data_IF_285339663897
#
_entry.id   IF_285339663897
#
_cell.length_a   1.000
_cell.length_b   1.000
_cell.length_c   1.000
_cell.angle_alpha   90.00
_cell.angle_beta   90.00
_cell.angle_gamma   90.00
#
_symmetry.space_group_name_H-M   'P 1'
#
loop_
_entity.id
_entity.type
_entity.pdbx_description
1 polymer ?
#
# COMPACT_ATOMS: atom_id res chain seq x y z
N UNK A 1 -4.16 3.39 22.48
CA UNK A 1 -3.76 4.12 21.07
C UNK A 1 -2.80 3.23 19.86
N UNK A 2 -4.08 3.64 18.60
CA UNK A 2 -3.52 3.28 17.65
C UNK A 2 -1.79 4.09 16.79
N UNK A 3 -0.72 3.04 16.71
CA UNK A 3 0.42 3.26 16.76
C UNK A 3 0.54 3.76 14.98
N UNK A 4 0.40 5.34 14.80
CA UNK A 4 0.52 5.79 13.53
C UNK A 4 1.47 4.84 12.55
N UNK A 5 0.98 4.62 11.40
CA UNK A 5 1.90 3.94 10.49
C UNK A 5 3.15 4.76 9.86
N UNK A 6 4.62 4.20 9.77
CA UNK A 6 6.25 5.04 9.52
C UNK A 6 5.20 6.27 8.35
N UNK A 7 4.68 5.63 7.73
CA UNK A 7 3.88 6.92 6.30
C UNK A 7 3.09 7.71 6.58
N UNK A 8 2.58 7.84 7.73
CA UNK A 8 1.53 8.84 8.40
C UNK A 8 2.76 9.58 9.24
N UNK A 9 3.46 8.90 10.45
CA UNK A 9 4.28 9.87 10.99
C UNK A 9 4.97 10.53 9.78
N UNK A 10 5.74 10.18 8.97
CA UNK A 10 6.41 11.01 7.48
C UNK A 10 5.53 11.88 7.44
N UNK A 11 4.41 11.70 7.18
CA UNK A 11 3.22 12.88 6.31
C UNK A 11 3.32 13.61 7.39
N UNK A 12 3.00 13.49 8.60
CA UNK A 12 2.87 14.20 9.53
C UNK A 12 4.00 15.46 9.92
N UNK A 13 5.22 14.70 9.91
CA UNK A 13 6.28 15.59 9.72
C UNK A 13 6.63 16.44 8.45
N UNK A 14 5.64 16.19 7.71
CA UNK A 14 6.34 16.90 6.58
C UNK A 14 7.15 16.63 5.10
N UNK A 15 7.83 15.06 5.77
CA UNK A 15 8.64 14.37 4.90
C UNK A 15 8.53 13.43 3.62
N UNK A 16 6.83 13.73 3.90
CA UNK A 16 6.03 12.94 2.19
C UNK A 16 4.93 13.88 2.35
N UNK A 17 4.47 13.61 1.30
CA UNK A 17 3.55 14.61 0.45
C UNK A 17 1.95 13.55 0.14
N UNK A 18 0.74 14.36 0.38
CA UNK A 18 -0.08 13.53 0.38
C UNK A 18 -0.51 12.76 -0.90
N UNK A 19 0.28 13.62 -2.32
CA UNK A 19 0.52 13.19 -3.78
C UNK A 19 1.21 11.95 -3.60
N UNK A 20 2.18 11.64 -2.97
CA UNK A 20 3.54 10.44 -3.08
C UNK A 20 2.86 9.54 -2.31
N UNK A 21 2.33 9.54 -0.98
CA UNK A 21 1.39 8.75 -0.42
C UNK A 21 0.15 8.01 -0.96
N UNK A 22 -0.90 8.79 -2.05
CA UNK A 22 -1.70 7.92 -2.74
C UNK A 22 -1.12 7.40 -3.94
N UNK A 23 0.08 7.33 -4.48
CA UNK A 23 0.71 6.90 -5.40
C UNK A 23 1.05 5.32 -4.86
N UNK A 24 1.49 5.70 -3.35
CA UNK A 24 2.06 4.05 -2.79
C UNK A 24 1.09 3.21 -2.36
N UNK A 25 -0.59 3.93 -1.93
CA UNK A 25 -1.42 2.95 -2.24
C UNK A 25 -2.08 2.58 -2.86
N UNK A 26 -1.70 3.05 -4.05
CA UNK A 26 -2.52 2.85 -5.59
C UNK A 26 -1.68 1.59 -6.25
N UNK A 27 -0.32 1.89 -5.70
CA UNK A 27 0.84 0.81 -6.49
C UNK A 27 0.52 -0.75 -5.31
N UNK A 28 0.78 -0.79 -4.04
CA UNK A 28 -0.01 -1.31 -2.79
C UNK A 28 -0.62 -1.72 -3.47
N UNK A 29 -1.98 -1.33 -3.34
CA UNK A 29 -3.07 -1.88 -3.76
C UNK A 29 -3.08 -2.75 -4.89
N UNK A 30 -2.74 -2.34 -5.90
CA UNK A 30 -2.20 -3.19 -7.28
C UNK A 30 -1.69 -4.08 -7.64
N UNK A 31 0.10 -4.33 -6.36
CA UNK A 31 0.62 -5.22 -6.04
C UNK A 31 -0.26 -6.51 -5.38
N UNK A 32 -1.06 -6.38 -4.31
CA UNK A 32 -2.18 -7.50 -3.83
C UNK A 32 -3.20 -7.59 -4.61
N UNK A 33 -3.75 -7.34 -5.06
CA UNK A 33 -4.42 -7.89 -6.42
C UNK A 33 -3.75 -8.55 -6.97
N UNK A 34 -2.39 -8.03 -7.91
CA UNK A 34 -1.76 -8.84 -9.13
C UNK A 34 -1.56 -10.14 -7.99
N UNK A 35 -0.88 -10.06 -6.96
CA UNK A 35 -0.44 -11.37 -5.85
C UNK A 35 -1.67 -12.07 -5.73
N UNK A 36 -3.26 -11.94 -5.48
CA UNK A 36 -4.20 -12.41 -5.39
C UNK A 36 -4.75 -13.10 -6.50
N UNK A 37 -4.18 -12.33 -7.39
CA UNK A 37 -5.04 -12.91 -9.15
C UNK A 37 -3.89 -13.91 -9.26
N UNK A 38 -2.54 -14.09 -9.41
CA UNK A 38 -1.98 -15.33 -9.38
C UNK A 38 -1.93 -16.17 -8.81
N UNK A 39 -2.46 -16.12 -7.10
CA UNK A 39 -3.16 -16.90 -5.85
C UNK A 39 -4.40 -18.07 -6.82
N UNK A 40 -5.04 -17.21 -7.58
CA UNK A 40 -6.14 -17.68 -7.88
C UNK A 40 -6.21 -18.12 -8.72
N UNK A 41 -4.61 -17.60 -10.24
CA UNK A 41 -4.70 -17.93 -11.74
C UNK A 41 -3.45 -19.69 -11.22
N UNK A 42 -2.81 -19.24 -10.11
CA UNK A 42 -2.25 -20.68 -9.77
C UNK A 42 -2.91 -21.91 -8.71
N UNK A 43 -4.31 -21.85 -8.33
CA UNK A 43 -5.21 -22.55 -7.33
C UNK A 43 -5.88 -23.41 -7.73
N UNK A 44 -6.10 -23.35 -9.19
CA UNK A 44 -7.25 -23.70 -9.81
C UNK A 44 -6.62 -25.27 -10.57
N UNK A 45 -6.16 -26.32 -9.72
CA UNK A 45 -5.91 -28.08 -10.05
C UNK A 45 -7.28 -28.97 -9.21
#
# INVERSE_FOLDING_TARGET
MAKLTLQEQLLQAGLVTSKKMAKVQRTAKKSRVQAREAREAGGRK
#
